data_IF_250417804414
#
_entry.id   IF_250417804414
#
_cell.length_a   1.000
_cell.length_b   1.000
_cell.length_c   1.000
_cell.angle_alpha   90.00
_cell.angle_beta   90.00
_cell.angle_gamma   90.00
#
_symmetry.space_group_name_H-M   'P 1'
#
loop_
_entity.id
_entity.type
_entity.pdbx_description
1 polymer ?
#
# COMPACT_ATOMS: atom_id res chain seq x y z
N UNK A 1 34.07 1.18 -2.32
CA UNK A 1 34.07 0.14 -1.42
C UNK A 1 32.63 -0.06 -0.56
N UNK A 2 32.10 -1.21 -1.08
CA UNK A 2 30.91 -1.53 -0.60
C UNK A 2 30.73 -1.31 0.87
N UNK A 3 29.75 -0.64 1.32
CA UNK A 3 29.64 -0.67 3.11
C UNK A 3 28.36 -1.47 3.29
N UNK A 4 28.82 -2.59 3.96
CA UNK A 4 27.92 -3.32 4.60
C UNK A 4 26.23 -2.89 4.81
N UNK A 5 26.57 -1.61 5.68
CA UNK A 5 25.61 -0.74 6.18
C UNK A 5 24.63 -0.26 4.73
N UNK A 6 24.94 0.29 3.72
CA UNK A 6 24.24 0.56 2.85
C UNK A 6 23.72 -0.77 2.21
N UNK A 7 24.35 -2.48 2.30
CA UNK A 7 23.79 -3.26 1.93
C UNK A 7 22.18 -3.44 2.31
N UNK A 8 22.75 -3.61 4.01
CA UNK A 8 21.92 -3.82 4.69
C UNK A 8 20.53 -2.90 4.90
N UNK A 9 20.47 -1.78 4.30
CA UNK A 9 19.76 -0.83 4.44
C UNK A 9 18.83 -0.49 2.84
N UNK A 10 19.96 -1.23 1.77
CA UNK A 10 19.31 -1.43 0.65
C UNK A 10 17.74 -2.69 0.56
N UNK A 11 18.64 -3.66 1.19
CA UNK A 11 17.70 -5.46 1.35
C UNK A 11 16.37 -4.89 2.18
N UNK A 12 16.53 -4.47 3.40
CA UNK A 12 15.53 -3.97 4.55
C UNK A 12 14.39 -3.16 3.51
N UNK A 13 15.44 -2.00 2.87
CA UNK A 13 13.98 -1.07 2.29
C UNK A 13 13.36 -1.85 1.04
N UNK A 14 13.94 -2.75 0.36
CA UNK A 14 13.72 -3.36 -0.84
C UNK A 14 11.87 -4.18 -0.28
N UNK A 15 12.72 -4.37 0.74
CA UNK A 15 11.61 -5.81 1.29
C UNK A 15 10.68 -5.12 1.85
N UNK A 16 10.62 -3.96 2.71
CA UNK A 16 9.75 -2.69 3.17
C UNK A 16 9.04 -2.43 2.34
N UNK A 17 9.44 -1.74 1.04
CA UNK A 17 8.66 -1.56 0.08
C UNK A 17 7.93 -2.08 -0.63
N UNK A 18 8.42 -3.53 -1.13
CA UNK A 18 8.08 -4.21 -1.91
C UNK A 18 6.38 -5.08 -0.82
N UNK A 19 6.76 -4.99 0.07
CA UNK A 19 5.42 -5.43 1.05
C UNK A 19 4.68 -4.36 1.14
N UNK A 20 4.98 -3.27 1.52
CA UNK A 20 3.98 -1.92 1.47
C UNK A 20 2.96 -1.62 0.42
N UNK A 21 4.04 -1.76 -1.37
CA UNK A 21 3.26 -2.11 -2.23
C UNK A 21 2.21 -3.31 -2.66
N UNK A 22 2.59 -3.95 -2.04
CA UNK A 22 1.54 -5.09 -2.20
C UNK A 22 0.24 -5.26 -1.68
N UNK A 23 0.50 -4.58 -0.61
CA UNK A 23 -0.68 -4.68 0.33
C UNK A 23 -2.01 -3.31 -0.11
N UNK A 24 -0.82 -2.16 -0.52
CA UNK A 24 -1.94 -1.02 -1.01
C UNK A 24 -2.42 -1.55 -2.63
N UNK A 25 -2.07 -2.51 -3.12
CA UNK A 25 -2.21 -3.29 -4.73
C UNK A 25 -3.87 -4.21 -4.32
N UNK A 26 -3.23 -5.02 -3.23
CA UNK A 26 -4.33 -5.91 -2.31
C UNK A 26 -5.52 -4.94 -2.35
N UNK A 27 -5.21 -4.08 -1.79
CA UNK A 27 -6.52 -2.83 -1.09
C UNK A 27 -7.43 -2.56 -2.20
N UNK A 28 -6.30 -1.86 -2.92
CA UNK A 28 -6.85 -1.64 -4.49
C UNK A 28 -7.51 -2.83 -5.51
N UNK A 29 -7.18 -3.60 -5.20
CA UNK A 29 -7.88 -4.69 -5.60
C UNK A 29 -8.89 -4.92 -5.23
N UNK A 30 -9.09 -5.20 -3.82
CA UNK A 30 -10.18 -5.55 -3.43
C UNK A 30 -11.80 -4.29 -3.69
N UNK A 31 -11.16 -3.17 -3.25
CA UNK A 31 -12.05 -1.82 -3.97
C UNK A 31 -12.88 -1.82 -5.14
N UNK A 32 -11.92 -3.00 -6.32
CA UNK A 32 -12.36 -2.95 -7.61
C UNK A 32 -13.43 -3.95 -7.84
N UNK A 33 -13.00 -4.95 -6.86
CA UNK A 33 -13.89 -5.95 -6.57
C UNK A 33 -15.18 -6.37 -5.78
N UNK A 34 -15.29 -4.98 -4.93
CA UNK A 34 -16.80 -4.34 -3.90
C UNK A 34 -17.95 -3.70 -5.06
N UNK A 35 -16.43 -3.03 -5.98
CA UNK A 35 -17.35 -2.55 -6.75
C UNK A 35 -18.42 -3.21 -7.83
N UNK A 36 -17.24 -4.03 -8.59
CA UNK A 36 -18.11 -4.67 -9.42
C UNK A 36 -19.34 -6.03 -8.21
N UNK A 37 -19.20 -5.95 -7.66
CA UNK A 37 -20.58 -7.49 -6.81
C UNK A 37 -21.52 -6.48 -6.14
N UNK A 38 -21.41 -5.77 -6.22
CA UNK A 38 -22.91 -4.81 -5.69
C UNK A 38 -23.66 -4.33 -6.78
N UNK A 39 -24.48 -5.23 -7.28
CA UNK A 39 -25.31 -4.90 -8.43
C UNK A 39 -26.70 -4.32 -8.11
N UNK A 40 -26.97 -3.53 -6.68
CA UNK A 40 -27.93 -2.75 -6.36
C UNK A 40 -27.39 -0.96 -6.48
N UNK A 41 -25.96 -1.13 -7.01
CA UNK A 41 -25.36 0.34 -7.69
C UNK A 41 -25.59 1.21 -8.70
N UNK A 42 -25.84 -0.54 -9.51
CA UNK A 42 -26.08 -0.10 -11.03
C UNK A 42 -28.05 0.27 -10.84
N UNK A 43 -28.51 0.03 -9.61
CA UNK A 43 -30.02 -0.16 -10.15
C UNK A 43 -30.64 1.06 -9.30
N UNK A 44 -30.07 1.75 -8.32
CA UNK A 44 -30.92 3.13 -7.66
C UNK A 44 -29.99 4.48 -7.94
N UNK A 45 -30.58 5.21 -8.98
CA UNK A 45 -29.46 6.65 -9.20
C UNK A 45 -30.38 7.44 -7.79
N UNK A 46 -31.01 7.07 -6.84
CA UNK A 46 -31.48 8.26 -6.08
C UNK A 46 -31.13 7.89 -4.66
N UNK A 47 -30.35 6.50 -4.34
CA UNK A 47 -29.54 7.05 -3.27
C UNK A 47 -28.36 7.41 -2.66
N UNK A 48 -29.20 8.45 -1.66
CA UNK A 48 -28.06 9.46 -0.98
C UNK A 48 -26.77 9.05 0.02
N UNK A 49 -26.85 7.60 0.22
CA UNK A 49 -25.99 7.27 1.42
C UNK A 49 -25.25 6.27 0.56
N UNK A 50 -23.80 6.09 0.33
CA UNK A 50 -22.53 5.55 -0.11
C UNK A 50 -22.95 4.49 0.86
N UNK A 51 -22.79 3.31 0.42
CA UNK A 51 -22.18 2.17 1.07
C UNK A 51 -21.20 2.18 2.60
N UNK A 52 -21.51 1.81 3.87
CA UNK A 52 -20.24 1.88 4.67
C UNK A 52 -19.72 0.76 4.51
N UNK A 53 -18.88 1.17 3.39
CA UNK A 53 -17.24 0.18 3.12
C UNK A 53 -16.52 1.08 4.26
N UNK A 54 -16.61 -0.09 5.83
CA UNK A 54 -15.26 -0.08 6.54
C UNK A 54 -14.51 -0.57 5.73
N UNK A 55 -13.43 0.78 5.56
CA UNK A 55 -12.40 0.25 4.97
C UNK A 55 -11.55 -0.21 5.65
N UNK A 56 -10.63 -1.31 5.52
CA UNK A 56 -10.03 -1.70 7.10
C UNK A 56 -8.71 -0.71 6.84
N UNK A 57 -8.85 0.47 7.64
CA UNK A 57 -7.71 1.69 7.29
C UNK A 57 -6.50 0.92 8.11
N UNK A 58 -6.55 0.35 8.80
CA UNK A 58 -5.43 -0.38 9.26
C UNK A 58 -4.69 -1.23 8.54
N UNK A 59 -4.91 -1.73 6.92
CA UNK A 59 -4.22 -2.01 6.20
C UNK A 59 -4.03 -1.15 5.41
N UNK A 60 -4.71 -0.39 4.63
CA UNK A 60 -4.12 1.21 4.08
C UNK A 60 -3.01 1.83 4.97
N UNK A 61 -3.01 1.93 5.93
CA UNK A 61 -2.21 2.91 7.02
C UNK A 61 -1.18 2.17 7.13
N UNK A 62 -0.98 1.13 7.78
CA UNK A 62 0.53 -0.28 7.59
C UNK A 62 1.09 -0.59 6.17
N UNK A 63 0.16 -0.47 4.96
CA UNK A 63 0.70 -0.35 3.94
C UNK A 63 1.20 1.23 3.29
N UNK A 64 0.98 1.74 3.73
CA UNK A 64 1.17 3.22 3.23
C UNK A 64 3.06 3.43 4.76
N UNK A 65 2.84 3.19 5.49
CA UNK A 65 4.03 3.57 6.59
C UNK A 65 4.95 1.91 6.14
N UNK A 66 4.71 0.91 5.30
CA UNK A 66 6.08 0.20 4.98
C UNK A 66 6.84 0.84 3.87
N UNK A 67 5.84 1.65 3.21
CA UNK A 67 5.97 2.11 1.51
C UNK A 67 7.36 3.38 2.12
N UNK A 68 6.70 4.01 2.69
CA UNK A 68 7.72 5.22 3.32
C UNK A 68 8.98 5.20 4.15
N UNK A 69 8.72 4.04 4.70
CA UNK A 69 9.93 3.54 5.91
C UNK A 69 10.95 2.94 4.14
N UNK A 70 10.43 1.71 3.87
CA UNK A 70 11.10 1.26 2.94
C UNK A 70 11.52 2.14 1.92
N UNK A 71 11.16 2.70 1.04
CA UNK A 71 11.59 3.88 0.68
C UNK A 71 12.77 5.56 1.27
N UNK A 72 12.23 5.35 2.46
CA UNK A 72 13.52 6.39 2.99
C UNK A 72 14.94 5.06 3.50
N UNK A 73 14.86 4.16 3.56
CA UNK A 73 15.88 2.94 3.55
C UNK A 73 16.54 3.42 2.31
N UNK A 74 15.71 2.57 1.45
CA UNK A 74 16.16 2.73 0.04
C UNK A 74 17.31 4.10 -0.57
N UNK A 75 16.48 5.24 -0.11
CA UNK A 75 17.24 6.62 0.09
C UNK A 75 18.17 6.85 0.64
N UNK A 76 18.68 6.51 1.74
CA UNK A 76 19.62 6.24 2.45
C UNK A 76 20.55 5.66 2.10
N UNK A 77 20.73 4.27 1.60
CA UNK A 77 20.82 3.37 0.84
C UNK A 77 22.15 4.05 -0.22
N UNK A 78 21.37 4.84 -1.39
CA UNK A 78 21.87 5.73 -2.25
C UNK A 78 22.43 6.65 -2.07
N UNK A 79 21.74 7.47 -0.87
CA UNK A 79 22.94 8.70 -0.53
C UNK A 79 24.44 7.97 -0.04
N UNK A 80 24.83 7.10 0.57
CA UNK A 80 25.64 6.20 1.37
C UNK A 80 25.99 5.53 0.44
N UNK A 81 26.18 5.27 -0.82
CA UNK A 81 26.53 4.96 -1.95
C UNK A 81 28.18 6.09 -2.60
#
# INVERSE_FOLDING_TARGET
MVNVVAVVAAVLGLVCFALGARLLKSDLAARRVARSDDPEFVLDPNREDPPDDEIDGDGLERGFMLLVFGGLCLLFAALSL
#
